data_IF_073736848829
#
_entry.id   IF_073736848829
#
_cell.length_a   1.000
_cell.length_b   1.000
_cell.length_c   1.000
_cell.angle_alpha   90.00
_cell.angle_beta   90.00
_cell.angle_gamma   90.00
#
_symmetry.space_group_name_H-M   'P 1'
#
loop_
_entity.id
_entity.type
_entity.pdbx_description
1 polymer ?
#
# COMPACT_ATOMS: atom_id res chain seq x y z
N UNK A 1 -8.11 9.68 -17.59
CA UNK A 1 -9.32 8.86 -16.03
C UNK A 1 -10.13 9.86 -15.31
N UNK A 2 -11.13 10.00 -15.67
CA UNK A 2 -12.50 10.78 -14.51
C UNK A 2 -12.61 9.84 -13.56
N UNK A 3 -11.89 10.10 -11.83
CA UNK A 3 -12.21 9.85 -11.30
C UNK A 3 -13.66 10.40 -10.35
N UNK A 4 -14.71 9.29 -10.69
CA UNK A 4 -15.77 9.80 -10.03
C UNK A 4 -15.49 9.61 -8.56
N UNK A 5 -15.55 10.72 -8.31
CA UNK A 5 -15.86 10.63 -6.70
C UNK A 5 -16.94 10.10 -6.36
N UNK A 6 -17.06 9.09 -5.86
CA UNK A 6 -18.52 8.67 -5.89
C UNK A 6 -18.68 8.78 -3.59
N UNK A 7 -18.11 9.76 -3.47
CA UNK A 7 -17.58 10.14 -1.98
C UNK A 7 -19.40 10.85 -1.10
N UNK A 8 -20.15 9.55 -1.21
CA UNK A 8 -21.89 9.55 -0.30
C UNK A 8 -21.25 8.27 0.76
N UNK A 9 -19.99 9.04 1.22
CA UNK A 9 -19.79 8.17 2.61
C UNK A 9 -20.20 8.76 3.90
N UNK A 10 -22.01 7.98 3.81
CA UNK A 10 -22.77 8.74 4.80
C UNK A 10 -23.19 7.61 6.22
N UNK A 11 -21.91 6.71 6.34
CA UNK A 11 -21.35 5.93 7.08
C UNK A 11 -20.74 6.54 8.27
N UNK A 12 -20.87 7.42 9.52
CA UNK A 12 -19.70 7.16 10.69
C UNK A 12 -19.79 5.79 11.13
N UNK A 13 -18.05 6.00 11.25
CA UNK A 13 -18.16 4.57 11.80
C UNK A 13 -18.08 4.63 13.11
N UNK A 14 -19.16 3.93 13.47
CA UNK A 14 -18.92 3.49 15.02
C UNK A 14 -17.80 3.31 15.72
N UNK A 15 -16.93 4.35 16.85
CA UNK A 15 -16.12 3.64 17.49
C UNK A 15 -16.54 2.62 18.37
N UNK A 16 -15.75 1.48 18.49
CA UNK A 16 -15.93 0.60 18.95
C UNK A 16 -15.18 1.08 20.47
N UNK A 17 -16.53 0.22 21.51
CA UNK A 17 -15.82 0.79 22.90
C UNK A 17 -14.32 -0.01 23.04
N UNK A 18 -13.51 0.81 23.61
CA UNK A 18 -12.11 0.12 24.16
C UNK A 18 -12.61 -1.18 25.24
N UNK A 19 -14.03 -1.42 25.35
CA UNK A 19 -13.79 -2.37 26.32
C UNK A 19 -14.46 -3.98 26.06
N UNK A 20 -14.06 -4.13 24.83
CA UNK A 20 -14.39 -5.43 24.28
C UNK A 20 -13.22 -6.14 23.96
N UNK A 21 -12.81 -6.89 25.84
CA UNK A 21 -12.00 -7.69 26.06
C UNK A 21 -11.33 -8.61 25.17
N UNK A 22 -11.85 -8.66 23.71
CA UNK A 22 -11.73 -9.48 22.30
C UNK A 22 -10.74 -8.28 21.52
N UNK A 23 -9.68 -8.10 22.24
CA UNK A 23 -8.25 -7.25 21.58
C UNK A 23 -7.93 -8.70 20.61
N UNK A 24 -8.57 -8.90 19.12
CA UNK A 24 -7.45 -9.44 17.94
C UNK A 24 -6.20 -8.69 18.25
N UNK A 25 -5.28 -9.13 18.64
CA UNK A 25 -3.57 -8.20 18.54
C UNK A 25 -3.88 -8.45 16.84
N UNK A 26 -4.46 -7.25 16.25
CA UNK A 26 -4.24 -6.80 14.80
C UNK A 26 -2.27 -6.04 15.18
N UNK A 27 -1.56 -7.42 14.56
CA UNK A 27 -0.09 -6.82 14.55
C UNK A 27 -0.71 -5.17 14.08
N UNK A 28 -0.17 -4.24 14.90
CA UNK A 28 0.18 -3.17 14.32
C UNK A 28 1.69 -2.79 14.02
N UNK A 29 2.39 -3.97 13.56
CA UNK A 29 3.78 -4.02 13.04
C UNK A 29 3.23 -3.68 11.51
N UNK A 30 2.28 -3.40 10.94
CA UNK A 30 2.00 -3.25 9.59
C UNK A 30 2.00 -1.93 9.04
N UNK A 31 1.10 -0.73 10.09
CA UNK A 31 0.95 0.32 10.35
C UNK A 31 2.35 1.01 10.40
N UNK A 32 3.29 0.51 11.65
CA UNK A 32 4.12 0.96 12.10
C UNK A 32 5.60 0.86 10.59
N UNK A 33 5.00 0.02 10.27
CA UNK A 33 6.15 -0.52 9.08
C UNK A 33 6.36 0.64 7.95
N UNK A 34 4.59 0.83 7.35
CA UNK A 34 4.27 1.44 6.28
C UNK A 34 4.51 2.92 7.04
N UNK A 35 4.72 3.58 8.04
CA UNK A 35 4.80 5.12 8.26
C UNK A 35 6.72 5.10 8.52
N UNK A 36 7.27 3.84 8.70
CA UNK A 36 8.76 3.80 8.62
C UNK A 36 9.38 3.79 7.47
N UNK A 37 8.54 3.18 6.42
CA UNK A 37 9.24 3.30 4.69
C UNK A 37 8.30 4.62 4.53
N UNK A 38 7.71 5.59 4.51
CA UNK A 38 7.51 6.33 3.96
C UNK A 38 8.21 7.96 4.46
N UNK A 39 8.85 7.25 5.66
CA UNK A 39 9.70 8.51 6.39
C UNK A 39 11.32 7.99 5.59
N UNK A 40 11.71 6.77 5.56
CA UNK A 40 12.79 6.15 4.88
C UNK A 40 12.99 6.76 3.33
N UNK A 41 11.57 7.18 2.73
CA UNK A 41 11.81 7.51 1.37
C UNK A 41 11.64 8.91 1.26
N UNK A 42 11.02 9.43 2.20
CA UNK A 42 11.45 11.37 2.12
C UNK A 42 12.77 11.34 2.70
N UNK A 43 13.74 11.02 3.37
CA UNK A 43 14.48 11.44 3.39
C UNK A 43 15.97 10.56 2.54
N UNK A 44 15.08 10.19 1.82
CA UNK A 44 16.05 9.40 0.60
C UNK A 44 15.79 10.17 -0.57
N UNK A 45 14.79 10.53 -0.64
CA UNK A 45 14.44 11.95 -1.78
C UNK A 45 15.29 13.26 -1.50
N UNK A 46 15.03 13.73 -0.05
CA UNK A 46 16.31 15.31 0.55
C UNK A 46 17.61 14.57 0.32
N UNK A 47 18.07 13.14 0.12
CA UNK A 47 19.35 12.90 0.23
C UNK A 47 19.68 12.89 -1.86
N UNK A 48 18.60 12.49 -2.45
CA UNK A 48 18.86 12.44 -3.89
C UNK A 48 18.64 14.14 -4.31
N UNK A 49 18.12 14.94 -3.82
CA UNK A 49 17.67 16.33 -4.10
C UNK A 49 19.03 17.21 -3.47
N UNK A 50 19.63 16.75 -2.91
CA UNK A 50 20.68 17.48 -1.98
C UNK A 50 22.21 16.72 -2.89
N UNK A 51 21.84 16.00 -3.59
CA UNK A 51 23.36 15.18 -4.38
C UNK A 51 22.79 15.82 -6.11
N UNK A 52 21.57 15.98 -5.95
CA UNK A 52 21.47 16.81 -7.59
C UNK A 52 21.91 18.11 -7.45
N UNK A 53 21.38 19.17 -6.11
CA UNK A 53 21.98 20.34 -6.28
C UNK A 53 23.40 20.61 -6.13
N UNK A 54 24.22 19.41 -5.32
CA UNK A 54 25.58 19.15 -5.45
C UNK A 54 26.34 19.82 -7.23
N UNK A 55 25.29 18.27 -7.93
CA UNK A 55 25.92 18.40 -9.28
C UNK A 55 25.45 19.30 -10.14
N UNK A 56 24.59 20.31 -10.01
CA UNK A 56 23.94 21.13 -10.61
C UNK A 56 24.92 22.75 -10.77
N UNK A 57 26.05 23.11 -10.15
CA UNK A 57 26.64 23.88 -10.04
C UNK A 57 28.29 23.67 -10.73
N UNK A 58 28.60 22.15 -10.77
CA UNK A 58 29.70 21.92 -11.71
C UNK A 58 29.82 22.63 -13.30
N UNK A 59 28.93 23.38 -13.78
CA UNK A 59 28.92 23.98 -14.90
C UNK A 59 30.72 23.83 -15.59
N UNK A 60 31.26 22.55 -15.90
CA UNK A 60 32.43 22.44 -16.18
C UNK A 60 32.78 23.46 -17.66
N UNK A 61 33.65 24.08 -17.34
CA UNK A 61 34.37 24.60 -18.15
C UNK A 61 34.59 24.36 -19.55
N UNK A 62 34.39 24.16 -20.57
CA UNK A 62 34.13 22.91 -21.89
C UNK A 62 35.66 23.68 -22.39
N UNK A 63 36.46 22.82 -21.70
CA UNK A 63 37.93 23.35 -22.13
C UNK A 63 37.87 21.71 -23.48
N UNK A 64 37.85 22.71 -24.88
CA UNK A 64 37.95 21.84 -26.12
C UNK A 64 39.07 20.79 -25.90
N UNK A 65 38.38 19.12 -26.19
CA UNK A 65 39.14 18.35 -26.63
C UNK A 65 39.85 18.35 -27.50
N UNK A 66 41.16 17.69 -27.19
CA UNK A 66 42.60 17.49 -28.41
C UNK A 66 41.95 16.80 -29.42
N UNK A 67 42.00 16.83 -31.28
CA UNK A 67 41.82 15.68 -31.71
C UNK A 67 42.16 14.75 -31.18
N UNK A 68 43.27 14.55 -31.14
CA UNK A 68 43.89 12.56 -30.83
C UNK A 68 42.97 12.32 -29.59
N UNK A 69 42.80 12.65 -28.66
CA UNK A 69 42.08 12.33 -27.50
C UNK A 69 40.65 11.79 -27.64
N UNK A 70 39.84 12.95 -28.72
CA UNK A 70 38.56 12.23 -29.01
C UNK A 70 38.85 11.28 -29.85
N UNK A 71 39.85 11.01 -30.65
CA UNK A 71 40.35 9.61 -31.78
C UNK A 71 40.20 8.85 -30.84
N UNK A 72 40.59 8.64 -29.87
CA UNK A 72 40.99 7.60 -28.86
C UNK A 72 39.87 7.36 -28.58
N UNK A 73 38.94 8.38 -27.61
CA UNK A 73 37.76 8.18 -27.42
C UNK A 73 36.50 7.85 -28.04
N UNK A 74 36.57 8.11 -29.77
CA UNK A 74 35.94 7.70 -30.96
C UNK A 74 36.15 5.58 -30.91
N UNK A 75 37.36 5.53 -30.97
CA UNK A 75 37.63 4.27 -30.91
C UNK A 75 37.40 3.12 -29.75
N UNK A 76 37.90 3.76 -28.48
CA UNK A 76 37.24 3.17 -27.82
C UNK A 76 35.70 2.77 -27.48
N UNK A 77 34.75 3.82 -27.81
CA UNK A 77 33.40 3.82 -27.56
C UNK A 77 33.01 2.93 -28.89
N UNK A 78 33.43 2.87 -29.78
CA UNK A 78 33.38 1.70 -31.06
C UNK A 78 33.71 0.59 -31.27
N UNK A 79 34.80 0.30 -29.76
CA UNK A 79 35.53 -1.00 -29.38
C UNK A 79 36.54 -1.26 -30.37
N UNK A 80 37.37 -0.58 -31.49
CA UNK A 80 37.72 -0.42 -32.34
C UNK A 80 39.42 -0.31 -32.46
N UNK A 81 39.53 -1.66 -30.96
CA UNK A 81 41.35 -1.16 -30.32
C UNK A 81 41.88 -1.48 -31.51
N UNK A 82 42.44 -2.42 -32.35
CA UNK A 82 43.72 -2.69 -33.25
C UNK A 82 43.63 -1.22 -33.77
N UNK A 83 42.55 -0.37 -34.46
CA UNK A 83 42.50 0.63 -35.01
C UNK A 83 43.45 1.69 -34.11
N UNK A 84 43.13 1.41 -32.94
CA UNK A 84 43.45 2.64 -31.22
C UNK A 84 45.05 2.55 -31.31
N UNK A 85 45.16 1.01 -31.80
CA UNK A 85 46.59 0.79 -31.26
C UNK A 85 47.95 0.90 -32.48
N UNK A 86 47.09 1.09 -33.33
CA UNK A 86 48.07 1.36 -34.60
C UNK A 86 48.18 2.85 -34.84
N UNK A 87 46.80 3.62 -34.45
CA UNK A 87 46.62 4.74 -34.48
C UNK A 87 47.37 5.68 -33.69
N UNK A 88 47.89 4.90 -32.57
CA UNK A 88 48.56 5.50 -30.96
C UNK A 88 50.11 5.16 -31.59
N UNK A 89 50.19 4.47 -32.24
CA UNK A 89 51.69 3.92 -32.45
C UNK A 89 52.30 5.03 -33.81
N UNK A 90 51.85 4.98 -34.65
CA UNK A 90 52.01 5.81 -35.74
C UNK A 90 51.45 7.52 -35.43
N UNK A 91 50.68 7.92 -34.41
CA UNK A 91 50.67 9.28 -34.04
C UNK A 91 52.10 9.57 -33.00
N UNK A 92 52.47 8.61 -32.13
CA UNK A 92 53.72 8.96 -31.08
C UNK A 92 54.80 8.92 -31.80
N UNK A 93 54.68 8.06 -33.12
CA UNK A 93 56.18 7.97 -34.04
C UNK A 93 56.34 9.69 -34.92
N UNK A 94 55.51 10.01 -35.51
CA UNK A 94 55.49 11.50 -35.95
C UNK A 94 55.01 12.27 -35.06
N UNK A 95 54.92 12.48 -33.88
CA UNK A 95 55.31 13.61 -33.00
C UNK A 95 57.06 13.38 -32.51
N UNK A 96 57.60 11.87 -32.31
CA UNK A 96 59.12 12.00 -32.03
C UNK A 96 59.51 12.50 -33.73
N UNK A 97 59.32 12.03 -34.63
CA UNK A 97 60.29 12.41 -35.65
C UNK A 97 59.74 14.02 -36.03
N UNK A 98 59.42 14.89 -35.06
CA UNK A 98 58.80 16.34 -35.46
C UNK A 98 58.25 16.76 -36.19
N UNK A 99 57.48 16.04 -37.37
CA UNK A 99 56.77 15.74 -37.99
C UNK A 99 54.92 16.99 -38.19
N UNK A 100 55.03 17.24 -36.71
CA UNK A 100 53.92 17.53 -36.37
C UNK A 100 53.71 18.52 -34.97
N UNK A 101 53.72 19.03 -34.67
CA UNK A 101 53.88 20.22 -33.49
C UNK A 101 52.48 19.82 -32.77
N UNK A 102 52.35 19.92 -31.27
CA UNK A 102 51.33 20.02 -30.15
C UNK A 102 50.33 21.31 -30.47
N UNK A 103 51.20 22.27 -30.84
CA UNK A 103 50.38 23.16 -31.39
C UNK A 103 49.54 23.21 -32.70
N UNK A 104 49.54 22.35 -33.38
CA UNK A 104 49.36 22.37 -34.51
C UNK A 104 47.73 21.50 -34.81
N UNK A 105 47.77 20.91 -33.42
CA UNK A 105 46.62 19.76 -33.35
C UNK A 105 45.42 21.44 -32.71
N UNK A 106 44.54 21.15 -33.89
CA UNK A 106 43.21 22.04 -33.25
C UNK A 106 42.24 21.26 -32.50
N UNK A 107 41.70 22.18 -31.94
CA UNK A 107 40.68 21.80 -31.25
C UNK A 107 39.15 21.26 -31.97
N UNK A 108 39.01 19.86 -31.05
CA UNK A 108 37.69 19.44 -31.53
C UNK A 108 36.77 20.21 -31.86
N UNK A 109 35.49 20.58 -32.72
CA UNK A 109 34.09 21.34 -33.12
C UNK A 109 33.57 21.54 -32.22
N UNK A 110 33.19 22.41 -31.51
CA UNK A 110 32.27 22.61 -30.51
C UNK A 110 30.70 21.96 -30.71
N UNK A 111 30.37 21.97 -31.99
CA UNK A 111 29.32 21.09 -32.37
C UNK A 111 29.05 19.92 -32.17
N UNK A 112 30.56 19.26 -31.76
CA UNK A 112 30.48 17.64 -32.38
C UNK A 112 30.16 17.68 -30.29
N UNK A 113 31.11 18.02 -29.48
CA UNK A 113 31.30 17.98 -28.05
C UNK A 113 29.95 18.23 -27.43
N UNK A 114 28.81 18.96 -27.91
CA UNK A 114 27.76 19.31 -27.68
C UNK A 114 26.50 18.23 -28.05
N UNK A 115 26.68 17.74 -29.29
CA UNK A 115 25.99 16.41 -29.60
C UNK A 115 26.35 14.94 -28.62
N UNK A 116 27.51 15.18 -28.20
CA UNK A 116 28.09 13.96 -28.01
C UNK A 116 27.68 13.87 -26.28
N UNK A 117 27.29 15.17 -25.83
CA UNK A 117 26.75 15.74 -24.16
C UNK A 117 24.70 15.34 -24.64
N UNK A 118 24.10 15.74 -25.92
CA UNK A 118 23.05 15.67 -25.76
C UNK A 118 22.96 14.18 -26.05
N UNK A 119 23.54 13.62 -26.79
CA UNK A 119 23.43 12.22 -27.03
C UNK A 119 23.49 11.47 -25.53
N UNK A 120 24.34 11.64 -24.77
CA UNK A 120 24.72 10.68 -23.19
C UNK A 120 23.16 11.31 -22.28
N UNK A 121 22.53 13.02 -22.67
CA UNK A 121 21.57 13.42 -21.50
C UNK A 121 20.18 12.62 -21.98
N UNK A 122 20.62 12.61 -23.52
CA UNK A 122 18.79 11.91 -24.16
C UNK A 122 18.91 10.00 -23.41
N UNK A 123 20.33 9.43 -23.71
CA UNK A 123 20.13 8.25 -22.49
C UNK A 123 20.04 8.11 -21.24
N UNK A 124 20.03 9.34 -20.74
CA UNK A 124 20.05 9.59 -19.24
C UNK A 124 18.31 9.69 -19.19
N UNK A 125 18.09 10.50 -19.93
CA UNK A 125 16.66 10.91 -19.85
C UNK A 125 15.75 9.70 -20.04
N UNK A 126 15.95 8.77 -20.99
CA UNK A 126 15.26 7.80 -21.81
C UNK A 126 15.44 6.53 -20.76
N UNK A 127 16.18 6.45 -19.74
CA UNK A 127 16.67 5.61 -18.46
C UNK A 127 15.99 5.90 -17.15
N UNK A 128 15.99 7.30 -16.92
CA UNK A 128 14.80 8.00 -15.71
C UNK A 128 13.56 7.48 -16.71
N UNK A 129 13.35 7.84 -17.81
CA UNK A 129 11.66 7.88 -18.04
C UNK A 129 11.34 6.32 -18.18
N UNK A 130 11.63 5.04 -18.42
CA UNK A 130 11.46 4.41 -18.26
C UNK A 130 11.26 3.23 -16.86
N UNK A 131 12.58 4.07 -15.81
CA UNK A 131 12.64 3.61 -14.75
C UNK A 131 11.05 3.90 -14.03
N UNK A 132 10.46 5.68 -14.13
CA UNK A 132 9.36 5.93 -13.60
C UNK A 132 8.58 5.25 -14.38
N UNK A 133 8.09 4.78 -15.69
CA UNK A 133 7.05 3.72 -15.68
C UNK A 133 6.99 2.85 -15.28
N UNK A 134 7.97 2.08 -14.73
CA UNK A 134 8.35 1.06 -14.76
C UNK A 134 7.54 1.16 -12.82
N UNK A 135 8.34 2.22 -12.06
CA UNK A 135 7.52 2.70 -10.21
C UNK A 135 6.15 3.06 -10.48
N UNK A 136 5.81 3.94 -11.97
CA UNK A 136 4.55 4.28 -11.64
C UNK A 136 3.49 2.98 -12.08
N UNK A 137 3.75 1.83 -12.86
CA UNK A 137 3.03 0.65 -13.17
C UNK A 137 2.87 -0.06 -11.91
N UNK A 138 4.07 -0.17 -11.31
CA UNK A 138 4.08 -0.88 -9.95
C UNK A 138 3.38 -0.60 -8.75
N UNK A 139 2.96 0.97 -8.64
CA UNK A 139 2.34 2.04 -7.83
C UNK A 139 1.24 1.69 -8.47
N UNK A 140 0.29 1.98 -9.55
CA UNK A 140 -0.78 1.19 -10.22
C UNK A 140 -1.43 -0.03 -9.40
N UNK A 141 -0.58 -1.21 -9.48
CA UNK A 141 -0.98 -2.24 -8.99
C UNK A 141 -0.84 -2.37 -7.74
N UNK A 142 -0.12 -1.88 -6.89
CA UNK A 142 -0.33 -1.66 -5.21
C UNK A 142 -1.73 -1.25 -5.09
N UNK A 143 -1.88 -0.21 -5.57
CA UNK A 143 -3.31 1.00 -5.69
C UNK A 143 -4.83 -0.18 -5.95
N UNK A 144 -4.63 -0.65 -7.30
CA UNK A 144 -5.69 -1.72 -7.25
C UNK A 144 -5.59 -2.84 -6.24
N UNK A 145 -5.11 -3.47 -5.43
CA UNK A 145 -4.79 -4.18 -4.51
C UNK A 145 -5.78 -3.44 -3.51
N UNK A 146 -5.10 -2.34 -2.73
CA UNK A 146 -5.40 -1.64 -1.93
C UNK A 146 -7.03 -1.70 -1.94
N UNK A 147 -7.60 -0.85 -3.27
CA UNK A 147 -8.73 -0.51 -3.56
C UNK A 147 -10.07 -2.12 -3.41
N UNK A 148 -9.13 -3.26 -3.64
CA UNK A 148 -10.12 -4.17 -3.69
C UNK A 148 -9.97 -4.43 -1.60
N UNK A 149 -8.58 -4.51 -1.33
CA UNK A 149 -8.95 -5.26 0.44
C UNK A 149 -9.89 -4.31 1.01
N UNK A 150 -9.87 -2.45 0.40
CA UNK A 150 -11.16 -1.53 1.03
C UNK A 150 -12.43 -2.19 0.93
N UNK A 151 -12.52 -2.31 -0.28
CA UNK A 151 -13.94 -2.87 -1.06
C UNK A 151 -14.31 -4.11 -0.56
N UNK A 152 -13.37 -5.04 0.23
CA UNK A 152 -13.74 -6.34 0.44
C UNK A 152 -14.22 -6.08 2.12
N UNK A 153 -13.53 -5.27 2.84
CA UNK A 153 -13.72 -5.25 4.11
C UNK A 153 -15.07 -4.35 4.43
N UNK A 154 -15.33 -3.23 3.36
CA UNK A 154 -16.26 -2.88 3.01
C UNK A 154 -18.14 -3.71 3.48
N UNK A 155 -17.78 -3.91 2.08
CA UNK A 155 -18.63 -5.35 1.70
C UNK A 155 -18.84 -6.13 3.15
N UNK A 156 -17.68 -6.28 3.99
CA UNK A 156 -18.05 -7.70 4.93
C UNK A 156 -18.43 -6.82 6.16
N UNK A 157 -17.91 -5.61 6.71
CA UNK A 157 -18.54 -4.45 7.31
C UNK A 157 -20.53 -5.02 7.49
N UNK A 158 -20.66 -4.63 5.72
CA UNK A 158 -22.08 -3.90 5.55
C UNK A 158 -22.93 -5.28 6.00
N UNK A 159 -21.96 -6.76 5.27
CA UNK A 159 -23.04 -7.77 6.13
C UNK A 159 -22.98 -8.28 7.46
N UNK A 160 -22.02 -8.11 8.11
CA UNK A 160 -22.10 -7.93 9.57
C UNK A 160 -23.41 -7.69 10.77
N UNK A 161 -22.95 -6.30 9.48
CA UNK A 161 -24.35 -5.25 10.38
C UNK A 161 -25.48 -5.34 9.82
N UNK A 162 -25.54 -6.46 8.69
CA UNK A 162 -27.10 -6.97 8.68
C UNK A 162 -27.36 -8.44 8.90
N UNK A 163 -26.38 -9.02 9.43
CA UNK A 163 -26.54 -10.35 10.54
C UNK A 163 -26.79 -9.87 11.76
N UNK A 164 -26.47 -8.93 12.37
CA UNK A 164 -26.44 -8.57 14.06
C UNK A 164 -28.03 -8.03 13.74
N UNK A 165 -28.21 -7.23 12.88
CA UNK A 165 -29.93 -6.68 12.92
C UNK A 165 -30.85 -7.67 12.64
N UNK A 166 -30.77 -8.48 11.91
CA UNK A 166 -31.67 -10.07 12.10
C UNK A 166 -31.49 -10.67 13.55
N UNK A 167 -29.99 -11.17 13.77
CA UNK A 167 -30.03 -11.35 15.45
C UNK A 167 -30.66 -10.52 16.25
N UNK A 168 -30.85 -9.05 16.51
CA UNK A 168 -31.61 -8.20 17.19
C UNK A 168 -32.83 -8.82 16.97
N UNK A 169 -33.38 -8.69 15.93
CA UNK A 169 -34.67 -9.09 15.68
C UNK A 169 -35.39 -10.47 15.84
N UNK A 170 -34.40 -11.72 15.82
CA UNK A 170 -34.59 -12.67 16.81
C UNK A 170 -34.71 -12.86 18.10
N UNK A 171 -33.26 -12.02 18.46
CA UNK A 171 -33.98 -12.11 20.08
C UNK A 171 -34.77 -11.07 21.01
N UNK A 172 -35.53 -10.27 19.90
CA UNK A 172 -36.49 -9.49 20.42
C UNK A 172 -37.50 -10.38 20.13
N UNK A 173 -38.41 -11.32 19.06
CA UNK A 173 -38.92 -12.10 19.16
C UNK A 173 -38.67 -13.51 20.35
N UNK A 174 -37.72 -13.70 20.34
CA UNK A 174 -37.33 -14.87 21.69
C UNK A 174 -38.20 -14.15 22.81
N UNK A 175 -37.47 -13.25 23.01
CA UNK A 175 -37.75 -12.36 24.47
C UNK A 175 -39.59 -12.41 24.42
N UNK A 176 -39.89 -11.89 23.52
CA UNK A 176 -41.67 -11.96 23.82
C UNK A 176 -42.44 -13.03 23.60
N UNK A 177 -41.72 -13.82 23.63
CA UNK A 177 -42.18 -15.80 22.92
C UNK A 177 -41.55 -16.51 24.75
N UNK A 178 -40.83 -15.38 25.83
CA UNK A 178 -40.39 -16.05 26.78
C UNK A 178 -41.62 -15.37 27.88
N UNK A 179 -42.02 -13.91 27.50
CA UNK A 179 -42.57 -13.24 28.43
C UNK A 179 -44.13 -13.91 28.44
N UNK A 180 -44.26 -13.99 26.90
CA UNK A 180 -45.51 -15.31 27.15
C UNK A 180 -45.84 -16.05 27.86
N UNK A 181 -44.77 -17.12 28.71
CA UNK A 181 -44.61 -18.00 29.09
C UNK A 181 -44.83 -17.72 31.04
N UNK A 182 -45.17 -16.42 30.95
CA UNK A 182 -44.66 -15.85 32.31
C UNK A 182 -46.53 -15.81 32.92
N UNK A 183 -47.71 -15.67 32.33
CA UNK A 183 -48.99 -15.38 32.46
C UNK A 183 -49.27 -16.96 32.63
N UNK A 184 -48.63 -17.94 31.65
CA UNK A 184 -49.07 -19.35 31.84
C UNK A 184 -49.18 -20.10 32.66
N UNK A 185 -47.76 -19.98 32.68
CA UNK A 185 -46.72 -20.72 34.41
C UNK A 185 -47.76 -20.09 35.62
N UNK A 186 -48.23 -19.08 36.09
CA UNK A 186 -48.95 -18.95 36.81
C UNK A 186 -50.23 -19.21 37.07
N UNK A 187 -50.87 -19.11 36.06
CA UNK A 187 -52.24 -19.77 36.10
C UNK A 187 -51.95 -21.10 35.96
N UNK A 188 -51.46 -22.04 35.52
CA UNK A 188 -51.10 -23.41 35.96
C UNK A 188 -50.79 -23.58 37.34
N UNK A 189 -49.45 -22.77 37.88
CA UNK A 189 -49.74 -22.88 39.41
C UNK A 189 -51.08 -22.68 40.34
N UNK A 190 -51.46 -21.57 40.14
CA UNK A 190 -53.37 -21.40 40.36
C UNK A 190 -53.77 -22.50 40.18
N UNK A 191 -54.29 -22.86 39.17
CA UNK A 191 -54.86 -24.11 39.14
C UNK A 191 -54.37 -25.31 39.98
N UNK A 192 -53.49 -25.36 40.13
CA UNK A 192 -52.23 -26.54 40.82
C UNK A 192 -52.74 -26.60 42.31
N UNK A 193 -52.86 -25.05 43.12
CA UNK A 193 -52.86 -25.20 44.11
C UNK A 193 -54.36 -25.09 44.18
N UNK A 194 -55.43 -25.00 43.58
CA UNK A 194 -56.78 -24.89 43.38
C UNK A 194 -57.24 -26.16 43.95
N UNK A 195 -56.67 -27.37 42.22
CA UNK A 195 -57.03 -28.90 42.65
C UNK A 195 -56.73 -29.24 43.99
N UNK A 196 -55.76 -28.95 44.60
CA UNK A 196 -54.68 -29.36 45.73
C UNK A 196 -55.51 -29.34 46.95
N UNK A 197 -56.23 -27.61 47.32
CA UNK A 197 -57.18 -27.49 48.36
C UNK A 197 -58.45 -28.03 48.05
N UNK A 198 -58.87 -28.57 46.67
CA UNK A 198 -60.22 -29.14 46.92
C UNK A 198 -59.89 -30.49 46.47
N UNK A 199 -58.86 -31.55 46.95
CA UNK A 199 -58.69 -32.19 46.86
C UNK A 199 -58.74 -33.02 48.37
N UNK A 200 -57.92 -31.86 49.02
CA UNK A 200 -57.70 -32.19 50.41
C UNK A 200 -58.87 -31.68 51.46
N UNK A 201 -60.27 -31.17 50.79
CA UNK A 201 -61.26 -30.71 51.37
C UNK A 201 -61.95 -32.31 50.83
N UNK A 202 -61.86 -32.85 50.14
CA UNK A 202 -62.67 -34.10 49.54
C UNK A 202 -62.63 -35.20 50.27
N UNK A 203 -61.03 -35.17 50.44
CA UNK A 203 -60.63 -36.29 51.52
C UNK A 203 -61.17 -35.97 52.74
N UNK A 204 -61.26 -34.85 53.42
CA UNK A 204 -61.97 -34.53 54.98
C UNK A 204 -63.27 -34.90 54.64
N UNK A 205 -64.40 -34.38 53.35
CA UNK A 205 -65.31 -35.02 53.46
C UNK A 205 -65.76 -36.62 53.82
N UNK A 206 -64.39 -37.22 52.68
CA UNK A 206 -64.69 -38.66 52.62
C UNK A 206 -64.34 -39.17 53.99
N UNK A 207 -63.65 -38.87 55.12
CA UNK A 207 -63.28 -39.32 56.37
C UNK A 207 -64.13 -38.89 57.52
N UNK A 208 -64.97 -38.26 56.77
CA UNK A 208 -65.97 -37.81 58.23
C UNK A 208 -67.16 -38.56 57.63
N UNK A 209 -67.31 -39.24 55.95
CA UNK A 209 -68.95 -40.03 55.63
C UNK A 209 -68.38 -41.45 56.30
N UNK A 210 -67.11 -41.86 56.23
CA UNK A 210 -66.73 -43.10 56.99
C UNK A 210 -67.04 -43.58 58.08
N UNK A 211 -66.37 -41.75 58.72
CA UNK A 211 -66.70 -42.47 60.59
C UNK A 211 -68.46 -42.03 60.96
N UNK A 212 -69.08 -41.44 60.31
CA UNK A 212 -70.76 -42.08 60.17
C UNK A 212 -71.29 -42.91 59.90
N UNK A 213 -70.62 -44.07 59.43
CA UNK A 213 -71.09 -45.62 59.40
C UNK A 213 -70.50 -46.73 60.56
#
# INVERSE_FOLDING_TARGET
>A
FTITDDSNDDYQYEEVPADDEFSLQEDDEDLSKALQTIQQQAEDAQILALQSALTSEKSVSEIPEAIDDFFCNFLVRFGMSRTLDCFQTEWYELVQRGAFTAKDTELVPTVYIRNQQLEAENMRLRKDLENCKLTTNKAKEAFLKMQKERDFHRMHCKRVVQEKDRLICDLKRLKAHYASYEPELKQLTEKYQTVLRQKMLTSLERDRAVGQV
#
